data_IF_201006426493
#
_entry.id   IF_201006426493
#
_cell.length_a   1.000
_cell.length_b   1.000
_cell.length_c   1.000
_cell.angle_alpha   90.00
_cell.angle_beta   90.00
_cell.angle_gamma   90.00
#
_symmetry.space_group_name_H-M   'P 1'
#
loop_
_entity.id
_entity.type
_entity.pdbx_description
1 polymer ?
#
# COMPACT_ATOMS: atom_id res chain seq x y z
N UNK A 1 -1.49 7.83 23.60
CA UNK A 1 -0.04 7.98 23.89
C UNK A 1 0.77 8.09 22.58
N UNK A 2 1.34 9.17 22.13
CA UNK A 2 2.18 9.57 20.64
C UNK A 2 3.55 8.90 20.39
N UNK A 3 3.80 8.52 19.31
CA UNK A 3 5.14 8.04 18.62
C UNK A 3 5.12 9.13 17.87
N UNK A 4 6.61 9.72 18.01
CA UNK A 4 6.64 10.79 17.34
C UNK A 4 7.90 10.24 16.24
N UNK A 5 7.51 10.57 14.54
CA UNK A 5 8.25 10.09 13.99
C UNK A 5 8.51 10.80 12.62
N UNK A 6 9.99 10.82 11.77
CA UNK A 6 10.06 11.73 10.63
C UNK A 6 10.19 10.97 9.75
N UNK A 7 9.18 11.17 8.58
CA UNK A 7 8.96 10.31 7.38
C UNK A 7 9.76 11.73 6.01
N UNK A 8 10.92 11.41 5.59
CA UNK A 8 11.01 12.04 4.16
C UNK A 8 11.49 13.42 4.97
N UNK A 9 11.63 13.84 5.95
CA UNK A 9 11.96 15.42 6.29
C UNK A 9 10.64 15.66 7.00
N UNK A 10 9.41 14.90 7.15
CA UNK A 10 8.34 15.20 7.71
C UNK A 10 7.67 14.79 8.85
N UNK A 11 7.77 15.56 9.83
CA UNK A 11 7.43 14.91 11.40
C UNK A 11 5.92 14.97 11.76
N UNK A 12 5.44 13.61 12.51
CA UNK A 12 4.13 13.38 12.56
C UNK A 12 4.47 12.65 13.73
N UNK A 13 2.97 12.82 14.96
CA UNK A 13 2.59 12.08 15.86
C UNK A 13 1.70 10.98 15.72
N UNK A 14 1.94 9.59 15.36
CA UNK A 14 1.28 8.50 15.02
C UNK A 14 0.38 8.41 16.82
N UNK A 15 -0.69 8.30 17.14
CA UNK A 15 -1.57 8.04 17.93
C UNK A 15 -0.76 6.56 18.16
N UNK A 16 -0.82 5.73 19.38
CA UNK A 16 -0.16 4.27 20.04
C UNK A 16 -1.75 3.63 20.17
N UNK A 17 -2.32 2.17 19.35
CA UNK A 17 -2.98 1.68 19.68
C UNK A 17 -2.32 0.35 20.11
N UNK A 18 -2.40 -0.10 21.42
CA UNK A 18 -2.55 -1.31 22.14
C UNK A 18 -3.10 -2.41 21.50
N UNK A 19 -1.60 -3.25 20.94
CA UNK A 19 -2.61 -4.38 20.40
C UNK A 19 -2.25 -5.65 21.60
N UNK A 20 -1.80 -6.09 22.18
CA UNK A 20 -1.59 -6.65 23.99
C UNK A 20 -1.05 -5.76 24.88
N UNK A 21 -0.49 -6.50 25.90
CA UNK A 21 -0.16 -5.94 27.04
C UNK A 21 1.36 -5.07 26.83
N UNK A 22 1.83 -5.81 25.99
CA UNK A 22 3.86 -5.21 25.53
C UNK A 22 3.76 -4.77 24.41
N UNK A 23 2.81 -4.63 23.44
CA UNK A 23 3.10 -4.40 22.14
C UNK A 23 2.17 -3.52 21.41
N UNK A 24 2.41 -2.21 21.11
CA UNK A 24 1.56 -0.88 20.60
C UNK A 24 1.98 -0.84 19.34
N UNK A 25 0.59 -0.24 18.37
CA UNK A 25 0.67 -0.23 16.87
C UNK A 25 0.57 1.14 17.15
N UNK A 26 2.25 2.34 16.50
CA UNK A 26 1.91 2.93 15.92
C UNK A 26 1.40 3.69 14.79
N UNK A 27 -0.67 4.18 14.59
CA UNK A 27 -1.25 4.50 13.41
C UNK A 27 -0.73 5.68 12.50
N UNK A 28 -0.24 4.72 11.27
CA UNK A 28 -0.20 5.48 9.86
C UNK A 28 -1.08 5.23 8.95
N UNK A 29 -1.49 6.68 8.96
CA UNK A 29 -2.38 6.91 8.08
C UNK A 29 -2.12 7.93 7.13
N UNK A 30 -2.48 7.32 6.03
CA UNK A 30 -1.95 8.66 4.67
C UNK A 30 -3.62 9.36 4.12
N UNK A 31 -4.64 8.89 4.12
CA UNK A 31 -5.28 9.65 3.77
C UNK A 31 -5.85 11.22 4.39
N UNK A 32 -5.60 11.67 3.71
CA UNK A 32 -5.84 13.11 3.61
C UNK A 32 -4.46 14.21 3.96
N UNK A 33 -3.27 13.47 4.42
CA UNK A 33 -1.84 13.92 4.47
C UNK A 33 -1.17 13.90 3.51
N UNK A 34 -1.56 15.31 2.24
CA UNK A 34 -1.07 15.13 1.04
C UNK A 34 0.10 15.77 1.12
N UNK A 35 1.10 16.47 2.27
CA UNK A 35 2.37 16.81 2.50
C UNK A 35 3.11 15.48 3.04
N UNK A 36 2.79 14.75 3.95
CA UNK A 36 3.46 13.33 4.13
C UNK A 36 3.85 12.07 2.83
N UNK A 37 2.47 12.12 2.06
CA UNK A 37 2.37 11.85 0.52
C UNK A 37 3.64 12.10 -0.21
N UNK A 38 3.68 13.21 -0.54
CA UNK A 38 4.24 13.94 -1.62
C UNK A 38 5.50 13.50 -1.15
N UNK A 39 5.84 13.68 -0.14
CA UNK A 39 7.57 13.66 0.37
C UNK A 39 7.94 12.08 0.09
N UNK A 40 6.69 11.37 0.62
CA UNK A 40 7.35 9.68 0.71
C UNK A 40 7.76 9.34 -0.68
N UNK A 41 6.14 9.64 -1.53
CA UNK A 41 6.33 9.41 -2.98
C UNK A 41 7.76 9.77 -3.53
N UNK A 42 8.31 11.01 -3.30
CA UNK A 42 9.41 11.22 -4.02
C UNK A 42 10.91 10.23 -3.55
N UNK A 43 10.93 10.35 -2.25
CA UNK A 43 12.10 9.76 -1.62
C UNK A 43 11.68 8.21 -1.89
N UNK A 44 10.81 7.60 -2.50
CA UNK A 44 10.62 6.01 -2.29
C UNK A 44 11.00 5.89 -3.84
N UNK A 45 10.60 6.66 -4.80
CA UNK A 45 11.10 7.04 -6.30
C UNK A 45 12.49 6.55 -6.10
N UNK A 46 13.06 7.95 -5.64
CA UNK A 46 14.77 7.33 -6.01
C UNK A 46 15.38 6.11 -5.14
N UNK A 47 15.00 5.33 -4.41
CA UNK A 47 15.19 3.84 -4.23
C UNK A 47 14.91 3.38 -4.89
N UNK A 48 13.74 3.37 -5.70
CA UNK A 48 13.27 2.06 -6.23
C UNK A 48 13.65 1.24 -7.65
N UNK A 49 13.83 0.24 -7.47
CA UNK A 49 14.41 -0.45 -8.94
C UNK A 49 13.61 0.25 -9.82
N UNK A 50 14.70 -0.71 -11.14
CA UNK A 50 13.87 -0.52 -12.67
C UNK A 50 12.62 -1.06 -12.36
N UNK A 51 11.52 -0.21 -12.88
CA UNK A 51 9.89 -1.23 -12.75
C UNK A 51 9.20 -0.45 -14.13
N UNK A 52 8.12 -1.19 -14.70
CA UNK A 52 7.20 -1.12 -15.45
C UNK A 52 6.01 -0.92 -15.03
N UNK A 53 5.30 -1.06 -14.18
CA UNK A 53 4.38 -1.01 -13.18
C UNK A 53 3.89 -0.87 -11.69
N UNK A 54 3.82 -0.12 -11.43
CA UNK A 54 3.50 -0.19 -9.78
C UNK A 54 1.97 -1.00 -9.22
N UNK A 55 1.95 -1.55 -8.41
CA UNK A 55 0.87 -2.04 -7.83
C UNK A 55 1.14 -2.22 -5.84
N UNK A 56 -0.51 -1.85 -5.53
CA UNK A 56 -0.95 -1.75 -3.76
C UNK A 56 -1.86 -2.49 -3.70
N UNK A 57 -1.73 -2.62 -2.44
CA UNK A 57 -2.70 -3.60 -1.81
C UNK A 57 -3.81 -2.73 -1.18
N UNK A 58 -5.28 -2.59 -1.31
CA UNK A 58 -5.96 -2.36 -0.62
C UNK A 58 -6.17 -0.20 -0.73
N UNK A 59 -7.08 0.30 -0.26
CA UNK A 59 -7.08 1.48 0.04
C UNK A 59 -5.92 2.48 0.69
N UNK A 60 -5.92 2.13 1.85
CA UNK A 60 -4.62 3.02 2.62
C UNK A 60 -3.60 3.96 1.72
N UNK A 61 -2.88 2.80 0.82
CA UNK A 61 -1.71 2.84 0.60
C UNK A 61 -1.72 3.47 -1.68
N UNK A 62 -3.03 3.66 -1.73
CA UNK A 62 -3.60 4.44 -2.85
C UNK A 62 -2.93 5.48 -3.12
N UNK A 63 -2.88 6.76 -2.01
CA UNK A 63 -2.68 7.89 -2.54
C UNK A 63 -1.02 7.99 -2.89
N UNK A 64 -0.64 6.96 -2.08
CA UNK A 64 0.92 6.45 -2.86
C UNK A 64 1.51 5.79 -3.68
N UNK A 65 0.22 5.07 -4.15
CA UNK A 65 0.66 4.52 -5.38
C UNK A 65 0.37 5.56 -6.61
N UNK A 66 -0.28 6.46 -6.14
CA UNK A 66 -0.77 7.22 -6.99
C UNK A 66 -0.09 8.46 -7.45
N UNK A 67 0.54 9.07 -6.40
CA UNK A 67 1.37 10.25 -6.24
C UNK A 67 2.95 9.34 -7.18
N UNK A 68 3.50 8.34 -6.72
CA UNK A 68 4.70 7.82 -6.85
C UNK A 68 4.20 7.24 -8.97
N UNK A 69 3.28 6.84 -9.29
CA UNK A 69 2.91 6.71 -10.49
C UNK A 69 3.03 7.69 -10.97
N UNK A 70 2.40 9.18 -10.88
CA UNK A 70 2.67 10.45 -11.30
C UNK A 70 4.35 10.69 -11.35
N UNK A 71 4.70 10.62 -10.08
CA UNK A 71 5.80 11.19 -10.30
C UNK A 71 6.92 10.19 -11.24
N UNK A 72 6.53 9.28 -11.48
CA UNK A 72 7.24 8.67 -12.50
C UNK A 72 6.51 9.08 -13.97
N UNK A 73 6.17 9.77 -13.95
CA UNK A 73 5.45 9.82 -15.25
C UNK A 73 4.45 8.73 -15.68
N UNK A 74 3.94 8.24 -14.87
CA UNK A 74 2.76 7.02 -15.33
C UNK A 74 1.65 7.44 -15.53
N UNK A 75 0.42 6.83 -16.41
CA UNK A 75 -0.61 7.37 -15.82
C UNK A 75 -1.59 6.19 -15.93
N UNK A 76 -0.91 5.25 -15.38
CA UNK A 76 -1.63 4.08 -14.57
C UNK A 76 -0.91 3.18 -13.72
N UNK A 77 -1.63 2.17 -12.34
CA UNK A 77 -1.52 1.79 -11.57
C UNK A 77 -2.46 0.50 -11.07
N UNK A 78 -1.94 -0.62 -10.49
CA UNK A 78 -2.55 -1.84 -10.44
C UNK A 78 -3.05 -1.81 -8.55
N UNK A 79 -4.59 -1.89 -8.46
CA UNK A 79 -4.66 -2.00 -6.81
C UNK A 79 -5.74 -3.56 -6.50
N UNK A 80 -4.75 -4.09 -5.98
CA UNK A 80 -5.75 -5.88 -5.21
C UNK A 80 -6.85 -5.16 -4.62
N UNK A 81 -8.06 -5.26 -4.65
CA UNK A 81 -9.07 -5.35 -3.48
C UNK A 81 -9.61 -6.47 -2.92
N UNK A 82 -9.55 -5.93 -1.80
CA UNK A 82 -10.40 -6.61 -0.56
C UNK A 82 -11.45 -7.49 -0.45
N UNK A 83 -12.34 -7.13 -1.60
CA UNK A 83 -13.72 -7.88 -1.89
C UNK A 83 -13.79 -7.71 -3.33
N UNK A 84 -14.24 -8.68 -3.78
CA UNK A 84 -14.92 -8.79 -5.85
C UNK A 84 -15.48 -7.48 -5.82
N UNK A 85 -15.85 -7.55 -6.98
CA UNK A 85 -16.47 -5.92 -7.84
C UNK A 85 -17.33 -6.63 -8.83
N UNK A 86 -18.24 -6.28 -8.95
CA UNK A 86 -19.17 -7.01 -10.06
C UNK A 86 -18.94 -6.65 -11.30
N UNK A 87 -18.05 -5.82 -11.42
CA UNK A 87 -17.01 -5.88 -13.07
C UNK A 87 -16.06 -6.28 -13.20
N UNK A 88 -15.63 -7.68 -12.26
CA UNK A 88 -14.19 -8.24 -12.20
C UNK A 88 -14.40 -8.91 -13.00
N UNK A 89 -13.94 -9.63 -14.00
CA UNK A 89 -13.76 -11.27 -14.99
C UNK A 89 -12.58 -12.11 -14.44
N UNK A 90 -12.79 -13.16 -14.60
CA UNK A 90 -11.52 -14.04 -14.65
C UNK A 90 -10.84 -13.97 -13.07
N UNK A 91 -11.51 -13.49 -11.91
CA UNK A 91 -10.75 -13.28 -10.61
C UNK A 91 -10.08 -14.19 -10.22
N UNK A 92 -8.39 -13.76 -9.86
CA UNK A 92 -7.23 -14.37 -9.13
C UNK A 92 -7.71 -14.00 -7.56
N UNK A 93 -7.68 -14.94 -6.73
CA UNK A 93 -8.14 -14.37 -5.17
C UNK A 93 -6.90 -15.49 -4.82
N UNK A 94 -6.34 -14.89 -3.42
CA UNK A 94 -5.74 -15.18 -2.51
C UNK A 94 -5.86 -14.80 -1.13
N UNK A 95 -5.67 -15.94 -0.65
CA UNK A 95 -5.72 -15.67 0.87
C UNK A 95 -4.77 -15.10 1.99
N UNK A 96 -4.67 -13.94 2.74
CA UNK A 96 -3.86 -13.38 3.30
C UNK A 96 -4.24 -13.16 4.91
N UNK A 97 -3.10 -13.90 6.07
CA UNK A 97 -3.05 -13.71 7.12
C UNK A 97 -2.50 -12.12 7.66
N UNK A 98 -3.19 -11.26 7.86
CA UNK A 98 -2.89 -10.06 8.90
C UNK A 98 -2.54 -10.43 10.42
N UNK A 99 -1.49 -9.37 10.98
CA UNK A 99 -1.40 -9.56 12.68
C UNK A 99 -2.75 -8.13 13.11
N UNK A 100 -2.94 -6.90 11.98
CA UNK A 100 -3.94 -6.23 12.76
C UNK A 100 -5.33 -6.24 12.54
N UNK A 101 -5.52 -7.21 12.26
CA UNK A 101 -7.05 -7.35 11.55
C UNK A 101 -7.54 -8.42 11.85
N UNK A 102 -9.05 -9.22 12.68
CA UNK A 102 -9.33 -10.42 13.09
C UNK A 102 -9.82 -10.54 11.37
N UNK A 103 -9.04 -12.02 11.44
CA UNK A 103 -10.09 -13.26 10.25
C UNK A 103 -9.16 -13.45 9.06
N UNK A 104 -9.33 -14.15 8.45
CA UNK A 104 -8.84 -14.29 7.02
C UNK A 104 -9.21 -12.97 6.14
N UNK A 105 -7.93 -12.43 5.29
CA UNK A 105 -8.24 -11.59 4.52
C UNK A 105 -8.29 -12.39 3.17
N UNK A 106 -8.52 -11.42 2.11
CA UNK A 106 -8.71 -11.81 0.64
C UNK A 106 -8.12 -10.85 0.06
N UNK A 107 -7.26 -10.97 -1.40
CA UNK A 107 -6.82 -9.76 -2.46
C UNK A 107 -7.35 -10.85 -3.50
N UNK A 108 -8.09 -9.66 -4.13
CA UNK A 108 -8.78 -10.16 -5.50
C UNK A 108 -8.15 -8.94 -6.44
N UNK A 109 -7.87 -9.89 -7.81
CA UNK A 109 -7.57 -8.94 -9.21
C UNK A 109 -8.14 -9.71 -10.16
N UNK A 110 -8.64 -8.78 -11.16
CA UNK A 110 -9.54 -9.10 -12.47
C UNK A 110 -9.08 -9.45 -13.30
N UNK A 111 -9.37 -9.63 -14.41
CA UNK A 111 -7.98 -10.35 -15.64
C UNK A 111 -7.63 -9.52 -16.24
N UNK A 112 -8.20 -7.90 -16.35
CA UNK A 112 -7.52 -6.26 -16.11
C UNK A 112 -6.45 -6.13 -15.73
N UNK A 113 -6.31 -5.99 -14.43
CA UNK A 113 -5.19 -5.75 -13.39
C UNK A 113 -4.22 -6.86 -13.98
N UNK A 114 -4.41 -8.11 -13.97
CA UNK A 114 -3.54 -9.52 -14.51
C UNK A 114 -3.22 -9.41 -16.25
N UNK A 115 -3.99 -8.85 -16.86
CA UNK A 115 -3.16 -8.41 -18.09
C UNK A 115 -1.67 -7.42 -17.86
N UNK A 116 -2.36 -6.01 -17.25
CA UNK A 116 -1.78 -4.91 -16.88
C UNK A 116 -0.46 -5.21 -15.97
N UNK A 117 -0.09 -6.77 -15.50
CA UNK A 117 1.27 -6.80 -14.92
C UNK A 117 1.85 -8.31 -15.05
N UNK A 118 1.16 -9.13 -16.20
CA UNK A 118 1.86 -10.42 -16.44
C UNK A 118 3.55 -9.76 -17.24
N UNK A 119 4.15 -10.10 -17.15
CA UNK A 119 5.43 -9.99 -17.93
C UNK A 119 6.64 -8.49 -17.81
N UNK A 120 5.80 -8.31 -17.00
CA UNK A 120 6.13 -6.69 -16.23
C UNK A 120 7.10 -6.93 -15.02
N UNK A 121 7.75 -6.15 -15.00
CA UNK A 121 8.68 -5.83 -13.49
C UNK A 121 7.73 -4.83 -12.44
N UNK A 122 6.94 -5.32 -11.59
CA UNK A 122 5.99 -5.05 -11.10
C UNK A 122 6.57 -4.04 -9.82
N UNK A 123 6.54 -3.45 -9.37
CA UNK A 123 6.90 -2.52 -8.30
C UNK A 123 5.80 -2.39 -7.03
N UNK A 124 5.84 -3.18 -6.11
CA UNK A 124 4.82 -3.45 -4.75
C UNK A 124 5.04 -2.17 -3.66
N UNK A 125 4.24 -1.25 -3.72
CA UNK A 125 4.36 -0.12 -3.16
C UNK A 125 2.67 -0.71 -1.89
N UNK A 126 3.46 0.07 -0.69
CA UNK A 126 2.30 0.15 0.71
C UNK A 126 2.55 0.95 1.68
N UNK A 127 1.60 1.57 2.34
CA UNK A 127 1.91 2.36 3.42
C UNK A 127 3.02 2.46 4.51
N UNK A 128 2.51 0.83 4.88
CA UNK A 128 3.01 0.04 6.33
C UNK A 128 3.47 -1.32 5.84
N UNK A 129 4.64 -1.75 5.78
CA UNK A 129 4.89 -2.91 5.90
C UNK A 129 5.21 -3.62 7.70
N UNK A 130 4.42 -4.74 7.90
CA UNK A 130 4.87 -5.00 9.66
C UNK A 130 5.80 -6.38 9.03
N UNK A 131 4.78 -7.49 9.59
CA UNK A 131 5.83 -8.66 9.13
C UNK A 131 5.63 -9.35 7.64
N UNK A 132 4.89 -8.38 6.98
CA UNK A 132 4.76 -8.66 5.39
C UNK A 132 3.91 -9.89 4.49
N UNK A 133 3.42 -10.38 5.68
CA UNK A 133 2.44 -11.63 5.78
C UNK A 133 1.13 -11.25 4.90
N UNK A 134 0.77 -10.02 4.62
CA UNK A 134 0.10 -9.93 3.31
C UNK A 134 0.55 -9.30 2.13
N UNK A 135 2.03 -9.10 1.97
CA UNK A 135 2.37 -9.37 0.97
C UNK A 135 3.12 -10.42 -0.10
#
# INVERSE_FOLDING_TARGET
>A
MYYTMEIAGVKRNLELFPINETTCIAAFIMFGDVEITQAAAAKLLERAPEFDIIFTAEAKSIPLAYEMAKLAGMNDYVIARKAKKMYMKNIVEVEVASITTAGKQHLYLGQTEVDKVKGKRVLIVDDVISTGSSL
#
